data_IF_442941685424
#
_entry.id   IF_442941685424
#
_cell.length_a   1.000
_cell.length_b   1.000
_cell.length_c   1.000
_cell.angle_alpha   90.00
_cell.angle_beta   90.00
_cell.angle_gamma   90.00
#
_symmetry.space_group_name_H-M   'P 1'
#
loop_
_entity.id
_entity.type
_entity.pdbx_description
1 polymer ?
#
# COMPACT_ATOMS: atom_id res chain seq x y z
N UNK A 1 29.91 -27.35 -21.24
CA UNK A 1 28.67 -27.34 -21.00
C UNK A 1 28.51 -26.45 -19.35
N UNK A 2 28.34 -24.99 -19.46
CA UNK A 2 27.82 -24.28 -18.61
C UNK A 2 26.80 -24.37 -18.15
N UNK A 3 26.05 -25.16 -17.79
CA UNK A 3 24.28 -24.72 -17.07
C UNK A 3 24.53 -23.58 -15.97
N UNK A 4 23.75 -22.53 -17.01
CA UNK A 4 23.03 -21.31 -16.51
C UNK A 4 22.83 -21.58 -15.50
N UNK A 5 22.86 -21.71 -14.11
CA UNK A 5 21.31 -21.58 -12.66
C UNK A 5 20.43 -20.71 -13.06
N UNK A 6 19.27 -21.01 -13.98
CA UNK A 6 18.18 -19.66 -13.73
C UNK A 6 17.89 -19.71 -12.63
N UNK A 7 17.80 -18.13 -12.38
CA UNK A 7 17.05 -18.12 -11.16
C UNK A 7 17.81 -17.81 -9.68
N UNK A 8 19.52 -17.83 -10.27
CA UNK A 8 20.18 -17.38 -8.74
C UNK A 8 20.68 -15.58 -9.20
N UNK A 9 20.93 -15.69 -7.87
CA UNK A 9 21.15 -13.49 -8.35
C UNK A 9 22.20 -13.44 -6.88
N UNK A 10 23.06 -12.59 -7.68
CA UNK A 10 24.33 -12.49 -6.70
C UNK A 10 24.37 -10.97 -6.32
N UNK A 11 24.46 -11.23 -4.64
CA UNK A 11 24.40 -10.12 -4.37
C UNK A 11 25.92 -8.71 -4.82
N UNK A 12 25.64 -7.58 -5.20
CA UNK A 12 26.98 -6.64 -5.45
C UNK A 12 27.69 -6.24 -4.88
N UNK A 13 27.39 -6.60 -3.20
CA UNK A 13 28.26 -6.04 -2.18
C UNK A 13 29.12 -6.98 -1.73
N UNK A 14 28.47 -8.21 -1.26
CA UNK A 14 29.10 -9.48 -0.54
C UNK A 14 29.37 -10.01 -1.29
N UNK A 15 28.93 -10.62 -2.73
CA UNK A 15 29.18 -11.57 -3.96
C UNK A 15 28.13 -13.19 -3.26
N UNK A 16 27.76 -12.89 -2.18
CA UNK A 16 27.09 -14.18 -1.59
C UNK A 16 25.74 -14.06 -2.96
N UNK A 17 25.29 -15.59 -3.17
CA UNK A 17 24.83 -16.12 -4.43
C UNK A 17 23.50 -16.46 -3.54
N UNK A 18 21.70 -15.45 -3.92
CA UNK A 18 20.78 -15.78 -3.28
C UNK A 18 19.80 -16.77 -4.28
N UNK A 19 19.06 -17.65 -4.19
CA UNK A 19 17.76 -17.91 -5.20
C UNK A 19 16.69 -16.55 -5.58
N UNK A 20 16.29 -16.61 -6.42
CA UNK A 20 15.63 -15.07 -6.88
C UNK A 20 14.51 -15.22 -6.14
N UNK A 21 13.51 -17.09 -5.86
CA UNK A 21 12.54 -16.69 -5.04
C UNK A 21 12.39 -16.15 -3.61
N UNK A 22 13.92 -16.41 -2.90
CA UNK A 22 14.30 -16.07 -1.63
C UNK A 22 14.20 -14.11 -1.50
N UNK A 23 14.37 -13.58 -2.58
CA UNK A 23 14.65 -12.24 -2.72
C UNK A 23 13.37 -11.50 -2.27
N UNK A 24 13.15 -10.70 -1.80
CA UNK A 24 11.71 -10.29 -1.48
C UNK A 24 12.06 -8.39 -1.98
N UNK A 25 10.87 -7.90 -2.41
CA UNK A 25 10.65 -6.08 -2.52
C UNK A 25 10.62 -5.89 -1.08
N UNK A 26 12.11 -4.41 -1.36
CA UNK A 26 12.15 -3.28 0.15
C UNK A 26 10.79 -3.08 -0.40
N UNK A 27 9.66 -2.96 0.79
CA UNK A 27 8.28 -2.10 0.59
C UNK A 27 8.42 -0.57 1.46
N UNK A 28 9.57 -0.26 1.96
CA UNK A 28 9.73 0.80 2.09
C UNK A 28 10.14 1.96 1.30
N UNK A 29 11.12 1.03 0.35
CA UNK A 29 11.81 1.59 -1.01
C UNK A 29 10.33 2.43 -1.78
N UNK A 30 10.09 1.08 -2.57
CA UNK A 30 8.80 1.24 -3.80
C UNK A 30 7.58 1.97 -3.32
N UNK A 31 8.09 2.99 -2.79
CA UNK A 31 7.65 4.54 -2.36
C UNK A 31 7.71 5.48 -3.61
N UNK A 32 8.39 4.86 -4.06
CA UNK A 32 9.11 5.98 -5.38
C UNK A 32 8.95 5.66 -6.65
N UNK A 33 8.65 4.86 -7.06
CA UNK A 33 8.21 4.20 -8.55
C UNK A 33 7.17 4.42 -9.36
N UNK A 34 6.25 5.39 -8.92
CA UNK A 34 5.02 5.73 -9.76
C UNK A 34 4.64 7.23 -9.34
N UNK A 35 5.99 8.13 -10.06
CA UNK A 35 5.55 9.40 -10.20
C UNK A 35 7.01 10.15 -11.06
N UNK A 36 6.26 10.09 -12.39
CA UNK A 36 7.86 10.37 -13.33
C UNK A 36 8.33 11.23 -12.43
N UNK A 37 9.76 11.87 -12.23
CA UNK A 37 10.42 12.95 -11.97
C UNK A 37 10.46 13.52 -12.96
N UNK A 38 9.56 15.00 -13.23
CA UNK A 38 9.70 16.37 -13.72
C UNK A 38 8.93 17.29 -12.93
N UNK A 39 9.78 18.17 -12.92
CA UNK A 39 9.52 19.49 -12.26
C UNK A 39 8.05 20.13 -12.01
N UNK A 40 7.91 20.59 -11.08
CA UNK A 40 6.52 21.19 -10.28
C UNK A 40 5.67 20.50 -11.15
N UNK A 41 5.33 19.56 -10.47
CA UNK A 41 3.78 19.63 -10.33
C UNK A 41 3.34 18.99 -9.27
N UNK A 42 2.26 20.25 -8.86
CA UNK A 42 1.10 19.78 -7.75
C UNK A 42 0.95 18.58 -8.03
N UNK A 43 1.24 17.60 -6.41
CA UNK A 43 1.09 15.98 -7.07
C UNK A 43 -0.54 16.36 -6.99
N UNK A 44 -1.28 15.75 -7.81
CA UNK A 44 -2.65 15.96 -7.59
C UNK A 44 -3.65 14.88 -7.11
N UNK A 45 -2.81 14.42 -6.15
CA UNK A 45 -3.19 13.10 -5.36
C UNK A 45 -5.12 12.84 -6.21
N UNK A 46 -6.01 11.65 -6.14
CA UNK A 46 -7.07 11.82 -6.08
C UNK A 46 -7.76 11.18 -5.59
N UNK A 47 -9.51 11.21 -5.15
CA UNK A 47 -9.93 10.45 -4.15
C UNK A 47 -10.19 8.22 -4.23
N UNK A 48 -9.78 8.38 -3.54
CA UNK A 48 -9.56 6.78 -3.66
C UNK A 48 -10.76 6.03 -3.37
N UNK A 49 -12.10 6.53 -2.92
CA UNK A 49 -13.20 5.99 -2.40
C UNK A 49 -14.38 6.67 -3.14
N UNK A 50 -14.24 7.35 -4.38
CA UNK A 50 -15.92 7.68 -5.28
C UNK A 50 -14.88 7.42 -6.85
N UNK A 51 -15.83 6.57 -7.78
CA UNK A 51 -15.95 6.62 -9.11
C UNK A 51 -15.34 7.47 -9.69
N UNK A 52 -15.52 8.70 -9.69
CA UNK A 52 -15.22 9.87 -10.52
C UNK A 52 -13.69 10.15 -10.61
N UNK A 53 -12.89 9.41 -9.71
CA UNK A 53 -11.51 10.17 -9.43
C UNK A 53 -11.39 11.68 -8.97
N UNK A 54 -12.57 12.04 -8.78
CA UNK A 54 -12.44 13.72 -8.28
C UNK A 54 -10.71 13.76 -7.39
N UNK A 55 -10.41 15.31 -7.32
CA UNK A 55 -9.37 15.77 -6.87
C UNK A 55 -9.62 15.55 -5.53
N UNK A 56 -8.55 15.07 -4.71
CA UNK A 56 -8.65 14.65 -3.40
C UNK A 56 -8.71 16.08 -2.69
N UNK A 57 -9.32 16.18 -1.80
CA UNK A 57 -8.96 17.47 -0.74
C UNK A 57 -8.60 17.16 0.58
N UNK A 58 -8.40 16.02 1.10
CA UNK A 58 -7.99 15.77 2.78
C UNK A 58 -7.39 14.70 2.59
N UNK A 59 -7.67 14.16 3.34
CA UNK A 59 -6.79 12.38 3.75
C UNK A 59 -6.84 12.17 4.88
N UNK A 60 -8.14 11.06 5.28
CA UNK A 60 -8.12 10.44 6.09
C UNK A 60 -7.11 9.24 6.94
N UNK A 61 -6.63 9.62 8.60
CA UNK A 61 -5.49 8.87 8.80
C UNK A 61 -5.77 7.81 9.23
N UNK A 62 -6.84 7.19 9.50
CA UNK A 62 -7.60 6.25 10.25
C UNK A 62 -7.94 5.53 9.11
N UNK A 63 -8.56 5.29 7.85
CA UNK A 63 -8.75 4.77 6.13
C UNK A 63 -7.57 4.63 5.60
N UNK A 64 -6.62 6.01 5.89
CA UNK A 64 -5.56 5.78 4.92
C UNK A 64 -5.86 5.80 3.61
N UNK A 65 -7.08 6.76 3.37
CA UNK A 65 -7.33 7.04 1.97
C UNK A 65 -7.33 8.72 1.59
N UNK A 66 -7.61 9.05 0.58
CA UNK A 66 -7.61 10.45 0.03
C UNK A 66 -9.02 10.31 -0.43
N UNK A 67 -9.53 11.57 -0.28
CA UNK A 67 -11.05 11.98 -0.09
C UNK A 67 -11.50 13.38 -0.85
N UNK A 68 -12.46 13.41 -1.29
CA UNK A 68 -12.71 14.42 -2.01
C UNK A 68 -13.40 15.55 -1.38
N UNK A 69 -13.70 16.12 -1.34
CA UNK A 69 -15.04 17.47 -0.80
C UNK A 69 -16.22 16.62 -0.32
N UNK A 70 -17.18 15.65 -1.44
CA UNK A 70 -18.01 14.84 -1.64
C UNK A 70 -17.77 13.56 0.08
N UNK A 71 -16.80 12.99 -0.75
CA UNK A 71 -16.41 11.62 0.43
C UNK A 71 -16.08 12.16 1.45
N UNK A 72 -15.10 13.26 2.53
CA UNK A 72 -14.91 13.62 3.09
C UNK A 72 -16.52 14.05 4.21
N UNK A 73 -17.36 14.78 3.50
CA UNK A 73 -19.15 15.18 3.74
C UNK A 73 -19.61 14.15 3.90
N UNK A 74 -19.37 13.12 3.40
CA UNK A 74 -20.04 11.54 3.69
C UNK A 74 -19.45 10.85 4.67
N UNK A 75 -17.89 10.59 4.80
CA UNK A 75 -17.28 10.12 5.68
C UNK A 75 -17.67 10.86 7.53
N UNK A 76 -17.64 12.11 7.48
CA UNK A 76 -18.34 12.60 8.35
C UNK A 76 -19.49 12.56 9.00
N UNK A 77 -20.54 12.19 8.38
CA UNK A 77 -21.73 11.69 8.49
C UNK A 77 -22.35 10.49 8.63
N UNK A 78 -21.24 9.28 8.19
CA UNK A 78 -21.13 8.11 8.76
C UNK A 78 -21.26 7.75 10.12
N UNK A 79 -21.92 6.73 10.56
CA UNK A 79 -21.63 6.67 12.09
C UNK A 79 -20.55 5.75 12.69
N UNK A 80 -19.60 5.04 11.28
CA UNK A 80 -18.75 4.26 11.74
C UNK A 80 -17.29 5.40 11.36
N UNK A 81 -17.51 6.33 10.34
CA UNK A 81 -16.33 7.13 9.98
C UNK A 81 -16.55 8.59 10.38
N UNK A 82 -17.26 9.01 11.14
CA UNK A 82 -17.55 10.63 11.72
C UNK A 82 -16.61 10.71 12.40
N UNK A 83 -16.07 10.05 13.48
CA UNK A 83 -15.23 10.40 14.51
C UNK A 83 -13.39 10.30 14.02
N UNK A 84 -13.45 10.26 12.43
CA UNK A 84 -11.96 10.09 12.01
C UNK A 84 -11.70 11.60 12.00
N UNK A 85 -10.04 11.18 11.77
CA UNK A 85 -9.56 12.38 11.77
C UNK A 85 -8.97 12.70 9.97
N UNK A 86 -9.66 13.74 9.47
CA UNK A 86 -9.72 13.83 7.85
C UNK A 86 -8.40 15.28 8.10
N UNK A 87 -7.17 15.27 7.66
CA UNK A 87 -6.27 16.44 7.43
C UNK A 87 -6.39 16.93 6.14
N UNK A 88 -6.25 18.61 5.81
CA UNK A 88 -6.76 18.98 5.06
C UNK A 88 -5.06 19.32 3.74
N UNK A 89 -5.67 18.94 2.58
CA UNK A 89 -4.41 18.63 1.57
C UNK A 89 -3.07 19.56 1.69
N UNK A 90 -3.77 21.09 1.88
CA UNK A 90 -2.70 22.25 2.11
C UNK A 90 -2.01 21.42 3.60
N UNK A 91 -2.36 20.93 4.62
CA UNK A 91 -1.50 20.91 5.95
C UNK A 91 -1.18 19.61 5.75
N UNK A 92 -1.34 18.71 4.61
CA UNK A 92 -0.09 17.21 4.39
C UNK A 92 1.19 17.97 3.65
N UNK A 93 2.16 17.68 4.36
CA UNK A 93 3.82 18.02 3.53
C UNK A 93 3.50 16.22 3.00
N UNK A 94 4.22 16.30 1.84
CA UNK A 94 4.80 14.80 1.42
C UNK A 94 5.90 14.37 2.49
N UNK A 95 6.83 15.13 3.28
CA UNK A 95 7.19 14.45 4.31
C UNK A 95 6.26 14.11 5.20
N UNK A 96 5.06 14.54 5.86
CA UNK A 96 4.46 13.44 6.71
C UNK A 96 3.50 12.72 6.35
N UNK A 97 2.95 12.55 5.42
CA UNK A 97 2.50 11.06 4.43
C UNK A 97 3.59 10.33 4.53
N UNK A 98 5.26 10.42 4.06
CA UNK A 98 5.68 9.51 4.09
C UNK A 98 6.41 9.03 5.32
N UNK A 99 6.05 9.42 6.16
CA UNK A 99 6.44 9.12 7.83
C UNK A 99 5.86 8.30 8.58
N UNK A 100 4.18 9.01 8.44
CA UNK A 100 3.07 8.29 9.34
C UNK A 100 2.18 7.58 8.39
N UNK A 101 2.37 7.46 6.94
CA UNK A 101 1.34 6.48 6.66
C UNK A 101 2.02 5.27 6.11
N UNK A 102 2.15 4.60 6.83
CA UNK A 102 2.65 3.35 5.99
C UNK A 102 1.00 2.54 4.66
N UNK A 103 1.27 2.69 3.85
CA UNK A 103 0.30 3.09 2.62
C UNK A 103 -0.11 1.45 2.44
N UNK A 104 -1.21 1.22 2.37
CA UNK A 104 -1.92 0.22 2.91
C UNK A 104 -0.96 -1.11 1.50
N UNK A 105 -0.39 -1.99 1.61
CA UNK A 105 -0.16 -3.27 0.76
C UNK A 105 -1.31 -4.19 0.46
N UNK A 106 -1.41 -4.19 -0.42
CA UNK A 106 -2.74 -4.97 -1.28
C UNK A 106 -2.32 -6.76 -1.92
N UNK A 107 -3.43 -7.26 -0.97
CA UNK A 107 -2.95 -8.94 -1.38
C UNK A 107 -2.86 -8.77 -3.07
N UNK A 108 -2.15 -9.56 -3.74
CA UNK A 108 -1.66 -10.32 -5.17
C UNK A 108 -2.44 -10.23 -5.81
N UNK A 109 -3.78 -11.37 -5.27
CA UNK A 109 -4.60 -12.14 -5.49
C UNK A 109 -5.70 -11.73 -4.99
N UNK A 110 -6.37 -10.70 -4.28
CA UNK A 110 -7.40 -9.84 -3.90
C UNK A 110 -6.66 -8.32 -4.88
N UNK A 111 -6.94 -7.84 -5.35
CA UNK A 111 -6.17 -6.26 -5.38
C UNK A 111 -7.11 -5.03 -4.42
N UNK A 112 -8.33 -5.33 -4.09
CA UNK A 112 -8.74 -4.26 -3.48
C UNK A 112 -8.91 -4.71 -1.72
N UNK A 113 -8.22 -5.75 -1.66
CA UNK A 113 -8.57 -6.39 -0.18
C UNK A 113 -6.74 -5.97 0.65
N UNK A 114 -6.37 -5.44 1.73
CA UNK A 114 -5.41 -5.30 2.02
C UNK A 114 -4.77 -6.42 2.98
N UNK A 115 -3.33 -6.22 2.76
CA UNK A 115 -2.69 -7.32 3.60
C UNK A 115 -2.56 -7.17 5.17
N UNK A 116 -3.80 -6.98 6.07
CA UNK A 116 -3.86 -6.86 7.25
C UNK A 116 -3.68 -8.08 8.26
N UNK A 117 -3.41 -9.44 7.70
CA UNK A 117 -3.83 -10.69 9.26
C UNK A 117 -2.37 -11.49 8.67
N UNK A 118 -1.84 -12.15 9.10
CA UNK A 118 -1.03 -13.08 9.84
C UNK A 118 -1.69 -14.10 9.85
N UNK A 119 -1.19 -14.95 8.94
CA UNK A 119 -0.72 -16.71 8.91
C UNK A 119 0.45 -17.50 9.70
N UNK A 120 -0.14 -17.77 10.82
CA UNK A 120 1.41 -18.45 11.61
C UNK A 120 1.49 -20.01 10.61
N UNK A 121 0.49 -20.29 10.39
CA UNK A 121 0.54 -21.97 9.70
C UNK A 121 1.85 -21.90 8.64
N UNK A 122 1.34 -20.72 7.66
CA UNK A 122 2.05 -20.30 6.24
C UNK A 122 3.10 -19.21 6.85
N UNK A 123 3.49 -18.57 7.41
CA UNK A 123 4.51 -17.96 7.86
C UNK A 123 4.07 -16.26 6.80
N UNK A 124 3.36 -16.07 6.51
CA UNK A 124 3.14 -15.13 5.49
C UNK A 124 1.96 -13.93 6.07
N UNK A 125 2.11 -12.56 5.53
CA UNK A 125 1.14 -11.69 5.41
C UNK A 125 -0.41 -12.31 4.21
N UNK A 126 -1.79 -11.94 5.21
CA UNK A 126 -3.20 -12.46 4.28
C UNK A 126 -3.71 -11.13 4.68
N UNK A 127 -4.62 -11.42 2.98
CA UNK A 127 -5.96 -10.35 3.52
C UNK A 127 -6.91 -10.96 3.84
N UNK A 128 -8.23 -10.43 4.37
CA UNK A 128 -9.43 -11.10 4.95
C UNK A 128 -9.87 -12.47 4.10
N UNK A 129 -10.17 -12.24 2.64
CA UNK A 129 -10.16 -13.16 1.88
C UNK A 129 -10.01 -14.86 1.84
N UNK A 130 -8.24 -14.28 1.62
CA UNK A 130 -7.14 -15.69 2.12
C UNK A 130 -7.62 -16.21 3.23
N UNK A 131 -8.16 -15.06 4.13
CA UNK A 131 -8.40 -16.24 5.68
C UNK A 131 -9.29 -16.95 5.36
N UNK A 132 -10.52 -16.87 4.72
CA UNK A 132 -11.92 -17.24 4.64
C UNK A 132 -11.35 -18.54 3.52
N UNK A 133 -11.08 -18.52 2.74
CA UNK A 133 -10.76 -19.30 1.88
C UNK A 133 -9.87 -20.23 1.66
N UNK A 134 -8.39 -19.84 1.23
CA UNK A 134 -7.25 -20.47 1.20
C UNK A 134 -6.73 -20.89 2.62
N UNK A 135 -6.64 -20.00 4.00
CA UNK A 135 -6.20 -20.27 5.03
C UNK A 135 -7.01 -20.32 6.10
N UNK A 136 -8.43 -20.82 5.75
CA UNK A 136 -9.82 -21.35 6.80
C UNK A 136 -9.41 -22.18 7.74
N UNK A 137 -8.50 -23.18 8.00
CA UNK A 137 -8.30 -23.94 9.10
C UNK A 137 -6.91 -23.37 9.44
N UNK A 138 -5.91 -22.93 9.29
CA UNK A 138 -5.17 -22.67 9.92
C UNK A 138 -5.18 -21.26 10.62
N UNK A 139 -3.71 -21.23 11.71
CA UNK A 139 -4.20 -20.57 12.52
C UNK A 139 -2.52 -19.31 12.07
#
# INVERSE_FOLDING_TARGET
>A
PLATQVGVIRCPVCSQECAERHIIDNFFVKDTTEVPSSTVEKSNQVCTSCEDNAEANGFCVECVEWLCKTCIRAHQRVKFTKDHTVRQKEEVSPEAVGVTSQRPVFCPFHKKEQLKLYCETCDKLTCRDCQLLEHKEHR
#
